data_IF_451197958005
#
_entry.id   IF_451197958005
#
_cell.length_a   1.000
_cell.length_b   1.000
_cell.length_c   1.000
_cell.angle_alpha   90.00
_cell.angle_beta   90.00
_cell.angle_gamma   90.00
#
_symmetry.space_group_name_H-M   'P 1'
#
loop_
_entity.id
_entity.type
_entity.pdbx_description
1 polymer ?
#
# COMPACT_ATOMS: atom_id res chain seq x y z
N UNK A 1 -3.49 4.57 -40.19
CA UNK A 1 -2.59 5.43 -38.78
C UNK A 1 -3.57 5.86 -38.16
N UNK A 2 -3.96 5.35 -36.99
CA UNK A 2 -4.73 6.00 -36.04
C UNK A 2 -4.34 5.97 -34.64
N UNK A 3 -4.03 6.73 -33.97
CA UNK A 3 -3.66 7.09 -32.87
C UNK A 3 -5.19 6.20 -32.09
N UNK A 4 -4.03 5.52 -30.87
CA UNK A 4 -5.33 5.12 -29.86
C UNK A 4 -4.36 5.56 -28.34
N UNK A 5 -4.77 6.25 -27.45
CA UNK A 5 -3.84 6.55 -26.14
C UNK A 5 -5.24 5.47 -25.66
N UNK A 6 -4.47 4.44 -25.18
CA UNK A 6 -5.05 3.94 -23.92
C UNK A 6 -4.94 4.20 -22.90
N UNK A 7 -5.68 5.38 -22.00
CA UNK A 7 -5.80 6.03 -21.15
C UNK A 7 -6.47 4.58 -20.06
N UNK A 8 -5.56 4.19 -19.00
CA UNK A 8 -5.61 3.35 -18.01
C UNK A 8 -6.56 4.09 -17.15
N UNK A 9 -7.82 3.26 -16.70
CA UNK A 9 -8.86 3.93 -16.02
C UNK A 9 -9.24 2.44 -15.38
N UNK A 10 -8.68 1.74 -14.21
CA UNK A 10 -9.09 0.89 -13.05
C UNK A 10 -9.33 1.82 -12.08
N UNK A 11 -10.71 1.66 -11.74
CA UNK A 11 -11.78 1.79 -10.80
C UNK A 11 -11.24 1.24 -9.63
N UNK A 12 -10.53 1.38 -8.49
CA UNK A 12 -10.89 0.54 -7.25
C UNK A 12 -11.64 0.95 -6.43
N UNK A 13 -12.76 -0.11 -6.78
CA UNK A 13 -14.21 0.00 -5.61
C UNK A 13 -14.03 -1.33 -5.12
N UNK A 14 -13.11 -0.52 -3.31
CA UNK A 14 -13.12 -2.37 -2.82
C UNK A 14 -12.87 -1.75 -1.12
N UNK A 15 -13.36 -0.27 -0.71
CA UNK A 15 -13.19 0.14 0.76
C UNK A 15 -14.61 0.74 1.26
N UNK A 16 -15.43 -0.01 1.53
CA UNK A 16 -17.10 -0.01 1.93
C UNK A 16 -17.34 -1.77 2.89
N UNK A 17 -16.69 -1.28 3.86
CA UNK A 17 -17.40 -1.78 5.80
C UNK A 17 -16.33 -1.60 6.83
N UNK A 18 -16.45 -0.20 7.10
CA UNK A 18 -16.21 -0.13 8.19
C UNK A 18 -16.30 1.36 8.77
N UNK A 19 -17.73 1.34 8.18
CA UNK A 19 -18.07 3.03 8.56
C UNK A 19 -18.56 3.24 10.31
N UNK A 20 -17.19 3.06 10.74
CA UNK A 20 -17.51 3.81 12.45
C UNK A 20 -16.74 5.57 11.91
N UNK A 21 -17.48 5.83 12.06
CA UNK A 21 -16.56 7.31 11.76
C UNK A 21 -15.28 7.58 12.33
N UNK A 22 -14.25 7.11 12.19
CA UNK A 22 -12.70 7.44 12.92
C UNK A 22 -12.59 8.74 12.57
N UNK A 23 -12.89 9.72 13.30
CA UNK A 23 -12.41 10.86 13.14
C UNK A 23 -10.97 11.50 14.01
N UNK A 24 -9.75 11.69 13.25
CA UNK A 24 -9.27 11.87 13.88
C UNK A 24 -9.33 13.04 15.70
N UNK A 25 -8.18 12.20 16.35
CA UNK A 25 -8.58 12.07 18.09
C UNK A 25 -8.76 13.94 17.94
N UNK A 26 -10.19 14.33 18.68
CA UNK A 26 -9.82 15.98 18.49
C UNK A 26 -9.45 15.35 20.53
N UNK A 27 -9.14 16.25 20.87
CA UNK A 27 -9.37 16.59 22.36
C UNK A 27 -10.23 17.67 22.61
N UNK A 28 -11.14 17.64 23.30
CA UNK A 28 -11.97 18.44 23.65
C UNK A 28 -12.13 18.75 25.16
N UNK A 29 -11.98 20.27 25.56
CA UNK A 29 -11.65 20.88 26.99
C UNK A 29 -13.15 21.98 26.96
N UNK A 30 -13.59 21.72 28.11
CA UNK A 30 -14.45 23.19 28.72
C UNK A 30 -13.99 24.19 28.86
N UNK A 31 -13.57 25.12 28.26
CA UNK A 31 -13.23 26.57 28.68
C UNK A 31 -13.68 27.41 29.33
N UNK A 32 -13.29 28.09 30.32
CA UNK A 32 -14.90 29.18 30.35
C UNK A 32 -14.84 30.39 29.60
N UNK A 33 -15.49 30.63 28.92
CA UNK A 33 -16.01 31.63 27.75
C UNK A 33 -16.45 33.10 28.38
N UNK A 34 -16.84 33.15 29.11
CA UNK A 34 -17.60 34.10 29.96
C UNK A 34 -18.21 33.90 31.56
N UNK A 35 -18.88 34.79 32.38
CA UNK A 35 -19.19 34.52 33.62
C UNK A 35 -21.02 34.90 33.16
N UNK A 36 -21.76 34.24 33.80
CA UNK A 36 -22.96 34.94 33.62
C UNK A 36 -23.80 35.07 35.40
N UNK A 37 -24.52 36.60 35.40
CA UNK A 37 -25.02 37.33 36.57
C UNK A 37 -25.00 36.23 37.98
N UNK A 38 -24.17 36.58 38.92
CA UNK A 38 -23.70 35.66 39.65
C UNK A 38 -22.44 34.71 40.26
N UNK A 39 -21.34 35.35 38.98
CA UNK A 39 -19.97 34.42 39.35
C UNK A 39 -19.98 32.60 38.92
N UNK A 40 -21.37 32.73 38.16
CA UNK A 40 -21.30 31.25 37.17
C UNK A 40 -20.15 31.26 36.57
N UNK A 41 -19.49 30.48 35.65
CA UNK A 41 -18.58 30.24 34.42
C UNK A 41 -19.24 29.52 33.21
N UNK A 42 -19.50 30.42 32.15
CA UNK A 42 -19.99 29.95 31.34
C UNK A 42 -19.38 28.89 30.22
N UNK A 43 -19.16 27.79 30.47
CA UNK A 43 -17.83 26.56 29.72
C UNK A 43 -18.33 26.60 28.16
N UNK A 44 -17.72 26.67 27.59
CA UNK A 44 -17.78 26.15 25.73
C UNK A 44 -17.05 24.84 25.97
N UNK A 45 -17.12 23.90 25.40
CA UNK A 45 -16.42 23.15 24.61
C UNK A 45 -15.64 23.35 23.88
N UNK A 46 -14.28 23.27 23.73
CA UNK A 46 -13.37 23.79 22.44
C UNK A 46 -13.15 22.33 22.28
N UNK A 47 -12.71 21.85 21.03
CA UNK A 47 -11.82 20.91 20.00
C UNK A 47 -10.82 21.33 19.79
N UNK A 48 -9.94 19.94 19.47
CA UNK A 48 -8.35 20.49 19.35
C UNK A 48 -8.44 19.35 18.30
N UNK A 49 -7.90 19.21 16.90
CA UNK A 49 -7.17 18.51 16.51
C UNK A 49 -5.91 17.70 16.63
N UNK A 50 -5.85 16.46 17.05
CA UNK A 50 -4.24 15.91 17.28
C UNK A 50 -3.67 15.57 16.54
N UNK A 51 -2.15 16.11 16.57
CA UNK A 51 -1.29 15.62 15.57
C UNK A 51 -0.85 14.37 15.14
N UNK A 52 -0.48 13.51 14.22
CA UNK A 52 -0.60 12.73 14.00
C UNK A 52 1.25 12.56 13.31
N UNK A 53 2.13 11.80 12.97
CA UNK A 53 3.36 11.70 12.50
C UNK A 53 3.56 10.53 11.93
N UNK A 54 4.44 10.21 10.66
CA UNK A 54 4.82 9.32 9.63
C UNK A 54 6.41 9.36 9.70
N UNK A 55 7.12 8.28 10.15
CA UNK A 55 8.56 8.47 9.35
C UNK A 55 9.15 7.28 8.40
N UNK A 56 9.76 7.04 7.23
CA UNK A 56 9.65 6.27 6.67
C UNK A 56 11.61 6.36 6.03
N UNK A 57 11.94 5.24 6.62
CA UNK A 57 13.66 5.47 5.88
C UNK A 57 13.58 4.72 4.98
N UNK A 58 13.81 5.50 3.39
CA UNK A 58 13.63 5.26 2.30
C UNK A 58 14.91 4.34 2.10
N UNK A 59 15.70 3.76 2.11
CA UNK A 59 16.92 2.37 2.21
C UNK A 59 16.65 1.12 2.60
N UNK A 60 16.33 1.29 4.19
CA UNK A 60 16.30 0.34 5.64
C UNK A 60 14.96 0.04 5.48
N UNK A 61 14.18 1.11 4.52
CA UNK A 61 12.51 0.86 5.02
C UNK A 61 12.03 0.64 6.58
N UNK A 62 13.11 1.25 7.33
CA UNK A 62 12.53 1.11 8.92
C UNK A 62 11.32 2.27 8.97
N UNK A 63 10.35 2.13 9.91
CA UNK A 63 8.76 2.94 9.95
C UNK A 63 9.08 2.92 11.60
N UNK A 64 8.66 4.34 11.53
CA UNK A 64 7.81 5.32 13.02
C UNK A 64 6.59 5.76 12.79
N UNK A 65 5.87 5.71 13.87
CA UNK A 65 4.39 6.48 13.38
C UNK A 65 4.27 7.26 14.98
N UNK A 66 3.66 8.20 15.28
CA UNK A 66 3.68 8.96 16.35
C UNK A 66 1.76 9.26 16.15
N UNK A 67 1.09 9.91 17.34
CA UNK A 67 -0.22 10.22 17.77
C UNK A 67 -0.50 10.84 18.59
N UNK A 68 -1.43 11.80 18.79
CA UNK A 68 -2.22 12.02 19.34
C UNK A 68 -1.08 12.86 20.02
N UNK A 69 -0.48 13.72 19.57
CA UNK A 69 0.43 15.07 19.51
C UNK A 69 -0.40 16.01 19.64
N UNK A 70 -0.10 17.48 20.37
CA UNK A 70 -1.00 18.54 20.40
C UNK A 70 -0.66 19.42 19.48
N UNK A 71 0.47 19.32 18.86
CA UNK A 71 1.14 19.87 17.82
C UNK A 71 1.53 19.18 17.07
N UNK A 72 2.30 19.34 16.01
CA UNK A 72 2.69 18.75 14.26
C UNK A 72 4.35 18.71 14.54
N UNK A 73 4.75 19.94 15.03
CA UNK A 73 6.25 19.75 15.36
C UNK A 73 6.44 18.15 16.48
N UNK A 74 5.88 18.76 17.75
CA UNK A 74 6.40 17.26 18.61
C UNK A 74 6.22 16.24 17.97
N UNK A 75 5.03 15.73 16.97
CA UNK A 75 4.72 14.70 16.78
C UNK A 75 5.81 14.04 15.24
N UNK A 76 6.19 14.78 14.88
CA UNK A 76 7.15 14.93 13.77
C UNK A 76 8.76 14.64 14.00
N UNK A 77 9.03 15.53 15.47
CA UNK A 77 9.97 15.49 16.01
C UNK A 77 10.35 13.64 16.65
N UNK A 78 9.33 13.44 17.22
CA UNK A 78 9.27 11.69 17.76
C UNK A 78 9.65 11.09 17.26
N UNK A 79 8.87 10.99 15.59
CA UNK A 79 8.58 9.73 14.74
C UNK A 79 10.56 10.38 14.04
N UNK A 80 10.82 11.15 13.74
CA UNK A 80 12.37 11.21 13.50
C UNK A 80 13.39 10.76 14.36
N UNK A 81 13.09 10.98 15.97
CA UNK A 81 14.39 10.86 16.97
C UNK A 81 13.90 9.14 16.55
N UNK A 82 13.01 8.36 16.44
CA UNK A 82 12.66 7.13 16.66
C UNK A 82 12.82 6.61 15.09
N UNK A 83 13.26 6.79 14.12
CA UNK A 83 13.53 6.21 13.01
C UNK A 83 14.93 6.47 12.55
N UNK A 84 15.21 7.85 13.53
CA UNK A 84 16.98 7.64 13.51
C UNK A 84 17.26 8.57 11.80
N UNK A 85 18.84 8.73 11.78
CA UNK A 85 18.76 9.40 10.63
C UNK A 85 18.47 8.82 9.24
N UNK A 86 18.49 10.07 8.10
CA UNK A 86 17.91 8.99 6.73
C UNK A 86 16.48 9.14 6.87
N UNK A 87 15.55 9.41 7.55
CA UNK A 87 14.23 9.11 7.80
C UNK A 87 13.48 10.15 7.07
N UNK A 88 12.87 9.87 5.76
CA UNK A 88 11.72 11.13 5.12
C UNK A 88 10.55 10.75 6.50
N UNK A 89 10.13 12.28 6.67
CA UNK A 89 9.48 12.16 7.79
C UNK A 89 7.65 13.07 7.19
N UNK A 90 6.85 12.98 7.99
CA UNK A 90 5.15 13.77 7.68
C UNK A 90 4.87 13.70 8.73
N UNK A 91 3.82 14.99 9.33
CA UNK A 91 3.15 15.95 10.43
C UNK A 91 1.62 15.87 9.69
N UNK A 92 0.89 15.18 9.83
CA UNK A 92 -0.69 15.49 9.44
C UNK A 92 -1.30 15.64 10.74
N UNK A 93 -2.95 16.26 10.54
CA UNK A 93 -4.20 16.05 10.99
C UNK A 93 -5.31 15.52 10.64
N UNK A 94 -5.19 14.07 9.83
CA UNK A 94 -5.83 13.56 9.09
C UNK A 94 -6.12 11.83 9.37
N UNK A 95 -7.15 11.47 9.48
CA UNK A 95 -7.47 10.28 10.06
C UNK A 95 -6.56 9.36 9.26
N UNK A 96 -6.25 9.18 8.50
CA UNK A 96 -5.60 8.16 7.89
C UNK A 96 -4.13 9.23 6.42
N UNK A 97 -3.13 8.40 6.67
CA UNK A 97 -1.65 9.02 6.16
C UNK A 97 -1.65 7.90 5.00
N UNK A 98 -0.49 7.95 4.19
CA UNK A 98 -0.07 6.90 3.12
C UNK A 98 1.35 7.30 2.64
N UNK A 99 2.07 6.75 2.42
CA UNK A 99 3.46 6.75 1.79
C UNK A 99 3.77 5.82 0.93
N UNK A 100 3.83 6.07 -0.62
CA UNK A 100 4.24 4.92 -1.71
C UNK A 100 5.80 5.79 -1.87
N UNK A 101 6.59 4.44 -2.43
CA UNK A 101 7.49 4.67 -2.38
C UNK A 101 7.94 3.88 -3.79
N UNK A 102 9.09 4.08 -4.68
CA UNK A 102 9.52 3.92 -5.99
C UNK A 102 10.53 2.85 -5.36
N UNK A 103 11.24 1.80 -6.73
CA UNK A 103 12.53 0.97 -6.40
C UNK A 103 13.58 2.34 -6.25
N UNK A 104 13.58 2.77 -6.53
CA UNK A 104 14.73 3.74 -6.58
C UNK A 104 14.70 5.02 -4.99
N UNK A 105 14.14 4.30 -4.26
CA UNK A 105 13.73 4.72 -2.82
C UNK A 105 13.29 6.56 -2.95
N UNK A 106 12.84 6.49 -4.19
CA UNK A 106 11.88 8.31 -3.80
C UNK A 106 10.38 7.85 -3.27
N UNK A 107 10.03 8.91 -1.94
CA UNK A 107 8.51 8.87 -1.07
C UNK A 107 7.76 10.17 -1.91
N UNK A 108 6.89 9.63 -1.85
CA UNK A 108 5.44 9.96 -1.84
C UNK A 108 4.56 10.00 -0.65
N UNK A 109 3.55 11.24 -0.44
CA UNK A 109 3.05 11.01 0.70
C UNK A 109 1.22 11.92 0.44
N UNK A 110 0.68 11.02 1.29
CA UNK A 110 -0.50 11.80 0.95
C UNK A 110 -1.54 11.51 2.07
N UNK A 111 -2.70 11.89 2.38
CA UNK A 111 -4.26 11.63 3.06
C UNK A 111 -4.96 10.42 2.13
N UNK A 112 -4.52 9.96 0.65
CA UNK A 112 -4.96 9.15 0.34
C UNK A 112 -3.98 8.69 -0.92
N UNK A 113 -4.46 7.13 -0.73
CA UNK A 113 -3.35 6.33 -1.36
C UNK A 113 -2.75 7.13 -2.73
N UNK A 114 -4.07 6.86 -3.68
CA UNK A 114 -3.66 7.96 -5.05
C UNK A 114 -2.97 9.02 -5.01
N UNK A 115 -2.89 9.73 -4.35
CA UNK A 115 -2.42 10.97 -4.20
C UNK A 115 -0.75 10.95 -3.48
N UNK A 116 -0.93 9.76 -2.87
CA UNK A 116 0.68 9.31 -2.36
C UNK A 116 1.60 8.63 -3.49
N UNK A 117 0.54 8.17 -4.25
CA UNK A 117 1.31 7.62 -5.45
C UNK A 117 1.46 8.17 -6.40
N UNK A 118 0.77 9.03 -6.82
CA UNK A 118 0.99 9.98 -7.44
C UNK A 118 2.03 11.15 -7.60
N UNK A 119 2.26 11.59 -6.39
CA UNK A 119 3.66 12.40 -5.85
C UNK A 119 4.98 12.06 -5.94
N UNK A 120 4.84 10.28 -5.72
CA UNK A 120 5.81 9.46 -5.97
C UNK A 120 6.47 9.13 -7.09
N UNK A 121 5.50 9.41 -8.07
CA UNK A 121 5.66 8.92 -9.30
C UNK A 121 5.80 10.37 -10.00
N UNK A 122 5.49 11.51 -9.69
CA UNK A 122 5.84 12.84 -10.13
C UNK A 122 7.90 13.22 -9.94
N UNK A 123 7.39 12.62 -8.34
CA UNK A 123 9.43 12.95 -7.84
C UNK A 123 10.13 11.88 -8.57
N UNK A 124 9.75 10.71 -8.72
CA UNK A 124 10.65 9.19 -9.44
C UNK A 124 10.98 9.58 -11.09
N UNK A 125 10.19 10.94 -11.93
CA UNK A 125 10.25 10.99 -13.02
C UNK A 125 9.51 9.63 -14.24
N UNK A 126 8.72 9.38 -13.32
CA UNK A 126 7.89 8.34 -14.06
C UNK A 126 8.18 6.69 -13.69
N UNK A 127 9.26 6.31 -13.00
CA UNK A 127 9.41 5.30 -11.59
C UNK A 127 8.07 4.98 -11.30
N UNK A 128 7.92 3.47 -11.71
CA UNK A 128 6.71 2.71 -10.72
C UNK A 128 6.74 2.90 -9.47
N UNK A 129 5.68 3.28 -8.86
CA UNK A 129 5.61 3.72 -7.29
C UNK A 129 4.75 2.45 -6.67
N UNK A 130 4.41 2.55 -5.29
CA UNK A 130 3.35 1.38 -4.83
C UNK A 130 3.29 2.17 -3.48
N UNK A 131 1.81 2.27 -2.91
CA UNK A 131 1.29 2.65 -1.13
C UNK A 131 2.46 1.28 -0.85
N UNK A 132 3.19 1.89 0.27
CA UNK A 132 3.98 0.50 0.99
C UNK A 132 3.44 0.31 2.49
N UNK A 133 3.06 2.39 3.11
CA UNK A 133 2.76 2.37 4.31
C UNK A 133 1.30 3.42 4.41
N UNK A 134 0.31 2.48 5.31
CA UNK A 134 -0.48 3.19 5.87
C UNK A 134 -0.44 3.36 7.39
N UNK A 135 -0.90 4.85 7.81
CA UNK A 135 -0.75 5.08 8.92
C UNK A 135 -2.30 5.40 9.19
N UNK A 136 -3.13 4.93 9.88
CA UNK A 136 -4.49 5.65 10.96
C UNK A 136 -4.70 6.14 12.27
N UNK A 137 -5.26 6.79 12.86
CA UNK A 137 -5.71 7.60 14.28
C UNK A 137 -5.54 6.64 15.06
N UNK A 138 -5.42 5.27 15.41
CA UNK A 138 -5.66 4.52 15.96
C UNK A 138 -5.01 3.49 16.30
N UNK A 139 -3.76 3.77 15.96
CA UNK A 139 -2.64 2.37 15.65
C UNK A 139 -1.42 3.30 14.99
N UNK A 140 -0.57 1.86 15.33
CA UNK A 140 0.85 1.93 14.96
C UNK A 140 1.03 1.80 13.09
N UNK A 141 1.62 2.39 12.26
CA UNK A 141 1.36 2.27 11.14
C UNK A 141 1.91 0.87 10.47
N UNK A 142 1.15 0.50 9.51
CA UNK A 142 1.45 -0.52 9.02
C UNK A 142 2.35 -0.43 7.90
N UNK A 143 3.46 -0.97 7.69
CA UNK A 143 4.25 -1.35 6.20
C UNK A 143 3.88 -2.42 5.43
N UNK A 144 3.44 -2.31 3.81
CA UNK A 144 2.91 -3.55 3.05
C UNK A 144 4.11 -4.19 2.51
N UNK A 145 4.56 -5.12 2.39
CA UNK A 145 4.93 -5.53 1.91
C UNK A 145 4.78 -6.29 0.35
N UNK A 146 5.86 -6.46 -0.60
CA UNK A 146 5.81 -6.96 -1.44
C UNK A 146 5.93 -8.46 -1.22
N UNK A 147 5.29 -9.58 -1.86
CA UNK A 147 5.30 -10.80 -2.46
C UNK A 147 5.20 -10.96 -3.94
N UNK A 148 6.25 -12.37 -3.91
CA UNK A 148 6.32 -12.66 -5.62
C UNK A 148 5.89 -14.49 -5.55
N UNK A 149 5.74 -14.63 -6.68
CA UNK A 149 5.06 -15.73 -6.70
C UNK A 149 5.49 -16.11 -8.50
N UNK A 150 6.44 -17.56 -8.84
CA UNK A 150 7.42 -17.84 -9.79
C UNK A 150 6.55 -19.11 -10.22
N UNK A 151 6.78 -19.44 -11.92
CA UNK A 151 6.34 -20.64 -12.36
C UNK A 151 7.62 -21.18 -13.37
N UNK A 152 7.94 -21.91 -13.33
CA UNK A 152 9.04 -22.38 -14.45
C UNK A 152 8.08 -23.39 -15.20
N UNK A 153 7.87 -23.33 -16.59
CA UNK A 153 6.88 -24.50 -17.45
C UNK A 153 8.15 -25.45 -17.97
N UNK A 154 9.15 -25.38 -18.38
CA UNK A 154 10.03 -26.33 -18.15
C UNK A 154 9.90 -27.88 -16.82
N UNK A 155 10.06 -27.34 -16.17
CA UNK A 155 9.51 -27.86 -14.97
C UNK A 155 8.70 -28.45 -14.25
N UNK A 156 7.51 -27.04 -14.14
CA UNK A 156 6.44 -27.64 -14.21
C UNK A 156 6.06 -27.45 -12.68
N UNK A 157 7.13 -26.26 -12.13
CA UNK A 157 6.57 -25.83 -10.77
C UNK A 157 6.61 -24.68 -10.42
N UNK A 158 6.07 -24.05 -8.93
CA UNK A 158 5.87 -23.03 -8.47
C UNK A 158 6.99 -22.94 -7.67
N UNK A 159 7.50 -21.59 -7.50
CA UNK A 159 7.82 -21.02 -6.69
C UNK A 159 7.13 -19.40 -5.98
N UNK A 160 7.77 -19.25 -4.77
CA UNK A 160 6.81 -18.07 -3.69
C UNK A 160 8.03 -17.36 -2.81
N UNK A 161 7.61 -16.04 -2.90
CA UNK A 161 8.46 -15.62 -1.77
C UNK A 161 7.58 -14.74 -0.83
N UNK A 162 7.66 -14.54 0.10
CA UNK A 162 6.84 -13.34 0.81
C UNK A 162 7.62 -12.41 1.82
N UNK A 163 7.31 -11.07 2.08
CA UNK A 163 7.34 -10.00 2.83
C UNK A 163 8.81 -9.62 2.39
N UNK A 164 9.22 -9.32 1.42
CA UNK A 164 10.17 -8.50 0.50
C UNK A 164 9.82 -6.82 0.79
N UNK A 165 10.60 -6.12 1.49
CA UNK A 165 10.54 -4.56 1.17
C UNK A 165 10.30 -3.87 0.03
N UNK A 166 10.64 -4.31 -0.76
CA UNK A 166 10.92 -3.81 -2.23
C UNK A 166 10.09 -4.34 -3.33
N UNK A 167 9.40 -4.03 -4.45
CA UNK A 167 9.25 -5.03 -5.32
C UNK A 167 10.46 -5.47 -6.27
N UNK A 168 11.64 -5.42 -6.78
CA UNK A 168 12.52 -5.97 -7.03
C UNK A 168 12.92 -7.07 -6.30
N UNK A 169 13.34 -6.60 -4.98
CA UNK A 169 13.74 -7.49 -4.29
C UNK A 169 12.79 -9.11 -3.95
N UNK A 170 11.61 -8.90 -4.02
CA UNK A 170 10.55 -10.10 -4.13
C UNK A 170 10.73 -10.67 -5.57
N UNK A 171 11.09 -9.86 -6.57
CA UNK A 171 11.06 -10.61 -7.94
C UNK A 171 12.34 -11.43 -8.26
N UNK A 172 13.37 -10.42 -7.78
CA UNK A 172 14.77 -11.54 -7.27
C UNK A 172 15.02 -12.68 -6.85
N UNK A 173 14.45 -12.72 -5.85
CA UNK A 173 14.13 -13.91 -4.37
C UNK A 173 13.49 -14.85 -5.70
N UNK A 174 12.00 -14.78 -5.99
CA UNK A 174 11.55 -15.74 -6.45
C UNK A 174 12.46 -16.53 -7.93
N UNK A 175 13.11 -15.27 -8.83
CA UNK A 175 13.91 -15.16 -10.05
C UNK A 175 15.24 -16.43 -9.36
N UNK A 176 15.73 -16.02 -8.36
CA UNK A 176 16.82 -16.51 -8.03
C UNK A 176 16.17 -18.38 -7.87
N UNK A 177 15.80 -18.32 -7.01
CA UNK A 177 14.90 -19.84 -7.00
C UNK A 177 14.44 -20.65 -8.17
N UNK A 178 14.13 -20.09 -9.01
CA UNK A 178 13.41 -20.51 -10.14
C UNK A 178 15.06 -20.75 -10.90
N UNK A 179 16.29 -21.35 -10.52
CA UNK A 179 17.71 -21.31 -11.15
C UNK A 179 17.89 -20.02 -12.35
N UNK A 180 17.16 -18.61 -12.58
CA UNK A 180 17.96 -17.74 -13.39
C UNK A 180 17.48 -17.77 -14.87
N UNK A 181 16.73 -18.72 -14.77
CA UNK A 181 16.08 -19.43 -16.49
C UNK A 181 15.89 -18.02 -17.21
N UNK A 182 15.85 -17.83 -18.20
CA UNK A 182 14.63 -16.93 -19.15
C UNK A 182 13.39 -17.25 -19.35
N UNK A 183 12.68 -18.92 -18.55
CA UNK A 183 11.55 -19.55 -18.85
C UNK A 183 10.55 -19.55 -17.41
N UNK A 184 10.94 -18.41 -16.83
CA UNK A 184 10.88 -18.27 -15.21
C UNK A 184 9.68 -17.05 -15.69
N UNK A 185 8.44 -16.96 -15.44
CA UNK A 185 7.39 -16.28 -14.79
C UNK A 185 7.37 -15.63 -14.09
N UNK A 186 7.35 -14.32 -13.58
CA UNK A 186 7.55 -13.48 -12.01
C UNK A 186 6.66 -12.96 -12.14
N UNK A 187 5.33 -13.03 -11.28
CA UNK A 187 4.56 -12.14 -10.67
C UNK A 187 4.73 -11.56 -9.61
N UNK A 188 4.89 -10.50 -8.90
CA UNK A 188 5.13 -9.26 -7.88
C UNK A 188 3.35 -8.74 -7.83
N UNK A 189 3.13 -8.98 -6.41
CA UNK A 189 1.87 -8.46 -5.41
C UNK A 189 1.90 -8.42 -4.17
N UNK A 190 0.85 -7.07 -4.29
CA UNK A 190 0.96 -6.96 -2.34
C UNK A 190 -0.17 -7.21 -1.36
N UNK A 191 -0.67 -7.80 -1.94
CA UNK A 191 -2.13 -8.53 -1.30
C UNK A 191 -1.68 -9.84 -0.94
N UNK A 192 -3.21 -10.42 -0.18
CA UNK A 192 -2.40 -11.77 0.81
C UNK A 192 -2.24 -12.97 0.11
N UNK A 193 -2.81 -13.16 -1.17
CA UNK A 193 -2.55 -14.02 -1.83
C UNK A 193 -2.53 -13.78 -3.39
N UNK A 194 -1.78 -14.57 -4.07
CA UNK A 194 -1.53 -14.55 -5.96
C UNK A 194 -1.80 -16.18 -6.63
N UNK A 195 -1.96 -16.23 -8.19
CA UNK A 195 -2.49 -17.32 -8.78
C UNK A 195 -1.46 -16.98 -10.21
N UNK A 196 -1.29 -17.73 -10.82
CA UNK A 196 -0.82 -18.06 -12.25
C UNK A 196 -1.75 -19.27 -13.01
N UNK A 197 -2.24 -18.74 -13.67
CA UNK A 197 -3.06 -19.59 -15.02
C UNK A 197 -2.35 -19.40 -15.85
N UNK A 198 -2.17 -20.77 -16.77
CA UNK A 198 -1.73 -21.19 -17.99
C UNK A 198 -3.01 -21.56 -18.56
N UNK A 199 -3.06 -21.05 -20.22
CA UNK A 199 -3.59 -21.10 -21.51
C UNK A 199 -3.19 -22.54 -21.82
N UNK A 200 -4.26 -23.17 -22.60
CA UNK A 200 -3.92 -24.13 -23.58
C UNK A 200 -2.59 -24.34 -24.62
N UNK A 201 -2.58 -22.62 -24.98
CA UNK A 201 -1.30 -22.20 -25.76
C UNK A 201 0.17 -22.03 -25.06
N UNK A 202 -0.03 -22.51 -23.54
CA UNK A 202 1.26 -22.68 -23.40
C UNK A 202 1.54 -21.15 -22.13
N UNK A 203 1.09 -19.88 -22.65
CA UNK A 203 0.56 -18.66 -21.99
C UNK A 203 0.67 -18.53 -20.67
N UNK A 204 1.37 -17.71 -19.91
CA UNK A 204 0.99 -17.40 -18.28
C UNK A 204 0.72 -15.84 -18.02
N UNK A 205 -0.46 -15.93 -17.37
CA UNK A 205 -1.41 -14.87 -16.41
C UNK A 205 -1.22 -14.78 -15.06
N UNK A 206 -1.33 -13.86 -14.59
CA UNK A 206 -1.37 -14.21 -13.36
C UNK A 206 -1.93 -12.68 -12.77
N UNK A 207 -2.86 -13.06 -11.16
CA UNK A 207 -3.75 -12.14 -10.67
C UNK A 207 -3.67 -12.28 -9.10
N UNK A 208 -3.57 -11.57 -8.33
CA UNK A 208 -3.61 -11.01 -6.96
C UNK A 208 -5.24 -11.31 -6.22
N UNK A 209 -5.48 -11.47 -5.06
CA UNK A 209 -7.00 -10.92 -4.17
C UNK A 209 -6.65 -11.39 -2.75
N UNK A 210 -7.82 -10.70 -2.22
CA UNK A 210 -7.87 -10.82 -0.91
C UNK A 210 -8.13 -12.39 -0.51
N UNK A 211 -8.70 -13.35 -0.68
CA UNK A 211 -8.41 -14.80 -0.34
C UNK A 211 -7.69 -15.30 -1.66
N UNK A 212 -6.82 -16.82 -1.50
CA UNK A 212 -7.18 -17.62 -3.10
C UNK A 212 -7.81 -17.91 -3.83
N UNK A 213 -9.49 -18.28 -3.20
CA UNK A 213 -10.30 -18.18 -4.15
C UNK A 213 -10.68 -16.95 -5.46
N UNK A 214 -10.60 -16.03 -4.91
CA UNK A 214 -10.52 -14.34 -5.46
C UNK A 214 -9.55 -14.35 -6.80
N UNK A 215 -8.37 -15.02 -6.04
CA UNK A 215 -6.94 -14.84 -6.90
C UNK A 215 -6.53 -15.70 -8.02
N UNK A 216 -7.14 -16.94 -7.63
CA UNK A 216 -7.40 -18.18 -8.75
C UNK A 216 -8.19 -17.60 -9.66
N UNK A 217 -9.96 -17.07 -9.10
CA UNK A 217 -10.72 -16.79 -10.13
C UNK A 217 -10.41 -16.01 -11.08
N UNK A 218 -9.46 -14.44 -10.57
CA UNK A 218 -9.06 -13.31 -11.22
C UNK A 218 -7.97 -14.25 -12.73
N UNK A 219 -7.08 -15.25 -11.80
CA UNK A 219 -6.41 -15.36 -13.14
C UNK A 219 -6.42 -16.14 -14.45
N UNK A 220 -7.47 -16.79 -13.56
CA UNK A 220 -8.19 -17.36 -14.85
C UNK A 220 -9.31 -16.77 -15.95
N UNK A 221 -10.18 -15.49 -15.24
CA UNK A 221 -10.06 -14.86 -16.08
C UNK A 221 -9.71 -13.86 -17.07
N UNK A 222 -8.63 -13.56 -16.43
CA UNK A 222 -7.56 -12.69 -17.38
C UNK A 222 -6.60 -13.10 -18.15
N UNK A 223 -6.37 -15.08 -18.05
CA UNK A 223 -6.33 -15.67 -18.61
C UNK A 223 -7.44 -16.32 -20.20
N UNK A 224 -8.48 -16.33 -19.67
CA UNK A 224 -9.91 -16.38 -20.73
C UNK A 224 -9.45 -15.17 -21.43
N UNK A 225 -9.94 -14.51 -20.76
CA UNK A 225 -10.05 -13.20 -21.67
C UNK A 225 -8.99 -12.53 -22.74
N UNK A 226 -7.26 -12.35 -22.11
CA UNK A 226 -6.92 -12.63 -23.47
C UNK A 226 -6.61 -13.62 -24.84
N UNK A 227 -7.35 -14.97 -24.32
CA UNK A 227 -7.29 -15.70 -25.09
C UNK A 227 -8.47 -15.97 -25.59
N UNK A 228 -9.56 -15.11 -25.90
CA UNK A 228 -10.92 -15.44 -26.49
C UNK A 228 -12.31 -15.60 -25.96
N UNK A 229 -12.09 -15.25 -24.25
CA UNK A 229 -13.09 -15.89 -23.58
C UNK A 229 -13.71 -17.17 -23.15
N UNK A 230 -13.39 -18.01 -24.02
CA UNK A 230 -13.63 -19.50 -24.15
C UNK A 230 -12.33 -20.16 -23.54
N UNK A 231 -11.03 -19.75 -23.54
CA UNK A 231 -10.30 -20.90 -23.96
C UNK A 231 -10.27 -21.18 -22.47
N UNK A 232 -9.50 -22.91 -22.05
CA UNK A 232 -9.56 -23.35 -20.70
C UNK A 232 -8.18 -22.92 -20.23
N UNK A 233 -8.32 -22.23 -19.05
CA UNK A 233 -7.26 -21.67 -17.92
C UNK A 233 -7.10 -22.66 -16.78
N UNK A 234 -6.15 -23.71 -16.75
CA UNK A 234 -5.75 -24.01 -15.64
C UNK A 234 -4.70 -23.02 -14.51
N UNK A 235 -4.75 -23.40 -13.31
CA UNK A 235 -3.93 -22.93 -12.43
C UNK A 235 -3.12 -23.77 -12.17
N UNK A 236 -1.95 -23.22 -12.25
CA UNK A 236 -0.53 -23.74 -12.23
C UNK A 236 0.27 -23.99 -10.84
N UNK A 237 -0.26 -22.52 -10.35
CA UNK A 237 0.78 -22.15 -9.12
C UNK A 237 -0.21 -21.17 -8.10
N UNK A 238 0.01 -21.15 -7.15
CA UNK A 238 -0.75 -19.98 -6.40
C UNK A 238 0.10 -19.25 -4.65
N UNK A 239 0.34 -18.23 -4.16
CA UNK A 239 0.74 -18.57 -2.88
C UNK A 239 -0.28 -18.46 -1.83
N UNK A 240 -0.07 -19.34 -1.12
CA UNK A 240 -0.66 -19.67 0.02
C UNK A 240 -0.55 -18.41 1.06
#
# INVERSE_FOLDING_TARGET
>A
MTHRIGFLLLVVLAACVFSGKAHAWQSCQNVVVGMVNGNQPVFQQQCTWLAGAIALNPTTRGLSSAWNHPDADKALAEVRRSCGSGCVAASFYSDHYYMAASDTDVIGWGETAELAEYQCLMASQGAPCDVVVAAGSGGAARYWYFHALGYNSAQDKGYAWREAHRRRDARTRVQNQCGNESECFVFVYTQDHAAIARSESGKLYASDGKTAGQARRAARKYCAKEEGGKAKCEVVTEAK
#
